data_IF_462954749456
#
_entry.id   IF_462954749456
#
_cell.length_a   1.000
_cell.length_b   1.000
_cell.length_c   1.000
_cell.angle_alpha   90.00
_cell.angle_beta   90.00
_cell.angle_gamma   90.00
#
_symmetry.space_group_name_H-M   'P 1'
#
loop_
_entity.id
_entity.type
_entity.pdbx_description
1 polymer ?
#
# COMPACT_ATOMS: atom_id res chain seq x y z
N UNK A 1 3.25 8.85 -19.82
CA UNK A 1 2.60 8.06 -20.25
C UNK A 1 2.30 7.30 -18.84
N UNK A 2 0.51 7.01 -19.31
CA UNK A 2 0.45 5.76 -18.06
C UNK A 2 0.94 4.60 -18.25
N UNK A 3 1.50 3.86 -17.46
CA UNK A 3 2.17 2.61 -17.50
C UNK A 3 1.50 1.71 -16.84
N UNK A 4 1.23 0.35 -17.50
CA UNK A 4 0.46 -0.44 -16.80
C UNK A 4 1.19 -1.62 -15.89
N UNK A 5 1.11 -1.42 -14.71
CA UNK A 5 2.02 -2.58 -13.79
C UNK A 5 1.23 -3.41 -13.57
N UNK A 6 1.42 -4.63 -14.21
CA UNK A 6 0.88 -6.35 -14.30
C UNK A 6 1.81 -7.30 -13.51
N UNK A 7 1.83 -8.31 -13.20
CA UNK A 7 2.24 -9.26 -12.30
C UNK A 7 3.94 -9.51 -13.12
N UNK A 8 3.32 -9.81 -15.02
CA UNK A 8 4.31 -10.01 -15.31
C UNK A 8 5.86 -9.18 -15.43
N UNK A 9 5.08 -7.82 -15.31
CA UNK A 9 6.07 -6.72 -15.21
C UNK A 9 7.22 -7.22 -13.78
N UNK A 10 5.77 -6.45 -12.63
CA UNK A 10 6.57 -7.00 -11.31
C UNK A 10 7.95 -8.25 -11.46
N UNK A 11 7.27 -9.49 -12.21
CA UNK A 11 8.19 -10.41 -12.07
C UNK A 11 9.87 -9.78 -13.01
N UNK A 12 9.13 -9.23 -14.04
CA UNK A 12 10.75 -8.70 -15.10
C UNK A 12 11.65 -7.71 -14.49
N UNK A 13 11.08 -6.74 -13.42
CA UNK A 13 11.56 -5.57 -13.61
C UNK A 13 12.18 -6.27 -11.73
N UNK A 14 11.22 -6.76 -11.03
CA UNK A 14 11.66 -6.19 -9.56
C UNK A 14 12.11 -8.24 -9.22
N UNK A 15 11.69 -9.17 -9.73
CA UNK A 15 12.37 -10.66 -10.16
C UNK A 15 11.34 -11.05 -8.44
N UNK A 16 10.28 -10.57 -8.38
CA UNK A 16 9.16 -10.82 -7.13
C UNK A 16 7.84 -11.09 -7.83
N UNK A 17 7.36 -11.97 -6.75
CA UNK A 17 5.70 -11.97 -6.85
C UNK A 17 4.94 -10.95 -6.04
N UNK A 18 3.51 -10.38 -6.50
CA UNK A 18 2.83 -10.21 -5.92
C UNK A 18 2.59 -9.95 -4.18
N UNK A 19 3.06 -11.53 -3.97
CA UNK A 19 2.77 -11.76 -2.01
C UNK A 19 4.34 -11.17 -1.71
N UNK A 20 5.25 -11.48 -2.57
CA UNK A 20 6.78 -10.36 -1.90
C UNK A 20 6.34 -9.18 -1.33
N UNK A 21 5.47 -8.43 -1.92
CA UNK A 21 5.29 -6.83 -1.49
C UNK A 21 5.32 -6.72 0.16
N UNK A 22 4.63 -7.30 0.64
CA UNK A 22 4.25 -7.52 1.90
C UNK A 22 5.11 -7.90 2.67
N UNK A 23 6.15 -8.70 2.61
CA UNK A 23 7.30 -9.27 3.50
C UNK A 23 8.78 -7.55 2.80
N UNK A 24 8.23 -6.99 1.93
CA UNK A 24 9.57 -6.02 1.61
C UNK A 24 9.14 -5.37 2.50
N UNK A 25 7.48 -4.86 2.66
CA UNK A 25 7.09 -3.69 3.37
C UNK A 25 7.38 -3.98 5.31
N UNK A 26 7.23 -5.31 5.18
CA UNK A 26 7.62 -5.46 6.87
C UNK A 26 9.03 -5.50 6.71
N UNK A 27 10.06 -5.81 6.19
CA UNK A 27 11.60 -5.71 6.64
C UNK A 27 11.95 -4.20 6.02
N UNK A 28 11.11 -3.26 5.30
CA UNK A 28 11.82 -1.73 5.00
C UNK A 28 10.69 -0.70 5.60
N UNK A 29 9.78 -1.35 5.98
CA UNK A 29 8.80 -0.05 6.90
C UNK A 29 8.55 0.83 5.23
N UNK A 30 7.12 1.28 5.75
CA UNK A 30 6.68 2.47 4.74
C UNK A 30 6.20 3.56 5.72
N UNK A 31 6.63 4.74 5.45
CA UNK A 31 6.75 6.17 6.20
C UNK A 31 5.29 6.88 6.13
N UNK A 32 4.65 6.35 5.00
CA UNK A 32 3.59 6.98 4.50
C UNK A 32 2.05 6.57 5.15
N UNK A 33 2.51 4.92 5.59
CA UNK A 33 1.70 4.79 6.78
C UNK A 33 2.12 4.17 7.66
N UNK A 34 3.19 4.99 8.41
CA UNK A 34 3.51 4.82 9.59
C UNK A 34 4.09 3.12 10.16
N UNK A 35 4.57 2.15 8.84
CA UNK A 35 4.88 1.04 9.10
C UNK A 35 6.50 1.21 9.41
N UNK A 36 6.79 0.82 10.67
CA UNK A 36 8.35 0.95 11.01
C UNK A 36 9.12 -0.16 10.01
N UNK A 37 8.91 -1.24 10.00
CA UNK A 37 9.89 -2.10 9.10
C UNK A 37 11.24 -2.47 10.44
N UNK A 38 12.39 -3.02 9.66
CA UNK A 38 13.88 -2.76 10.49
C UNK A 38 14.72 -1.41 10.28
N UNK A 39 14.84 -1.36 11.42
CA UNK A 39 16.41 -0.12 11.61
C UNK A 39 17.20 -0.35 10.70
N UNK A 40 17.36 0.36 10.05
CA UNK A 40 19.08 -0.06 8.83
C UNK A 40 18.83 -1.07 7.67
N UNK A 41 17.26 -1.33 7.43
CA UNK A 41 17.12 -2.19 6.30
C UNK A 41 15.97 -1.09 5.67
N UNK A 42 16.14 -0.65 5.09
CA UNK A 42 15.80 -0.13 3.63
C UNK A 42 14.93 -0.89 2.47
N UNK A 43 14.19 -0.07 1.33
CA UNK A 43 13.59 -1.11 0.19
C UNK A 43 14.58 -1.89 -0.44
N UNK A 44 15.83 -1.18 -1.08
CA UNK A 44 16.57 -1.85 -1.72
C UNK A 44 16.86 -3.02 -1.29
N UNK A 45 17.29 -3.14 -0.03
CA UNK A 45 17.96 -4.06 0.96
C UNK A 45 16.81 -4.78 1.29
N UNK A 46 15.76 -4.33 1.67
CA UNK A 46 14.54 -5.22 1.82
C UNK A 46 14.22 -6.47 0.71
N UNK A 47 14.31 -5.88 -0.77
CA UNK A 47 13.74 -6.29 -2.11
C UNK A 47 15.27 -7.24 -2.32
N UNK A 48 16.10 -6.59 -2.01
CA UNK A 48 17.24 -7.99 -2.12
C UNK A 48 16.80 -9.36 -1.32
N UNK A 49 16.95 -9.41 -0.07
CA UNK A 49 16.39 -9.83 1.01
C UNK A 49 15.51 -11.23 0.69
N UNK A 50 14.55 -10.85 -0.26
CA UNK A 50 13.00 -11.27 -0.46
C UNK A 50 13.18 -11.25 -1.67
N UNK A 51 14.01 -11.42 -3.02
CA UNK A 51 14.74 -12.33 -4.04
C UNK A 51 14.80 -13.27 -3.54
N UNK A 52 16.11 -13.15 -2.72
CA UNK A 52 17.34 -14.21 -2.37
C UNK A 52 16.38 -15.48 -1.55
N UNK A 53 15.84 -15.05 -0.09
CA UNK A 53 15.04 -15.85 0.30
C UNK A 53 13.26 -15.91 0.77
N UNK A 54 13.22 -15.58 -0.67
CA UNK A 54 11.15 -15.77 -0.62
C UNK A 54 10.67 -15.14 0.35
N UNK A 55 10.65 -15.25 1.54
CA UNK A 55 10.18 -14.63 2.28
C UNK A 55 10.39 -13.71 3.90
N UNK A 56 9.90 -13.16 4.54
CA UNK A 56 9.87 -12.28 5.41
C UNK A 56 10.46 -13.86 6.99
N UNK A 57 9.94 -14.91 6.95
CA UNK A 57 10.11 -16.31 8.06
C UNK A 57 11.39 -16.31 7.28
N UNK A 58 11.77 -17.21 6.18
CA UNK A 58 12.70 -17.50 5.53
C UNK A 58 14.51 -16.93 6.01
N UNK A 59 13.78 -15.17 5.59
CA UNK A 59 15.32 -14.20 6.07
C UNK A 59 15.38 -14.33 7.65
N UNK A 60 14.22 -14.16 8.36
CA UNK A 60 14.91 -14.74 9.80
C UNK A 60 15.13 -15.78 10.43
N UNK A 61 14.42 -16.91 9.52
CA UNK A 61 14.98 -18.45 9.63
C UNK A 61 16.25 -18.50 9.38
N UNK A 62 17.30 -17.29 8.57
CA UNK A 62 19.00 -17.83 8.01
C UNK A 62 19.50 -16.65 7.88
N UNK A 63 19.23 -15.96 9.22
CA UNK A 63 19.78 -15.02 9.63
C UNK A 63 21.31 -14.59 9.34
N UNK A 64 21.80 -16.24 10.04
CA UNK A 64 23.50 -16.64 10.10
C UNK A 64 23.92 -16.18 8.37
N UNK A 65 23.40 -16.29 7.83
CA UNK A 65 23.89 -16.75 6.48
C UNK A 65 23.80 -15.30 5.59
N UNK A 66 23.09 -14.62 6.27
CA UNK A 66 22.96 -13.31 5.61
C UNK A 66 24.35 -12.23 5.69
N UNK A 67 24.96 -11.35 4.94
CA UNK A 67 26.18 -10.81 4.99
C UNK A 67 26.20 -9.52 5.80
N UNK A 68 26.82 -9.29 6.83
CA UNK A 68 26.93 -8.37 7.69
C UNK A 68 26.33 -8.38 9.03
N UNK A 69 27.49 -8.51 10.45
CA UNK A 69 26.74 -8.00 11.13
C UNK A 69 25.92 -7.59 11.98
N UNK A 70 26.24 -6.09 11.72
CA UNK A 70 25.01 -4.91 11.72
C UNK A 70 23.79 -5.08 11.39
N UNK A 71 23.53 -6.05 10.48
CA UNK A 71 22.04 -6.57 9.91
C UNK A 71 21.85 -7.57 10.53
N UNK A 72 22.39 -8.62 10.80
CA UNK A 72 22.10 -9.93 11.38
C UNK A 72 21.53 -9.49 12.63
N UNK A 73 22.54 -8.78 13.24
CA UNK A 73 21.81 -7.92 14.70
C UNK A 73 20.71 -7.22 14.55
N UNK A 74 20.41 -6.93 13.48
CA UNK A 74 18.85 -5.65 13.35
C UNK A 74 17.93 -6.96 13.03
N UNK A 75 18.17 -8.20 12.29
CA UNK A 75 17.53 -8.72 11.69
C UNK A 75 16.60 -9.60 12.95
N UNK A 76 17.47 -10.24 13.83
CA UNK A 76 17.34 -10.49 15.17
C UNK A 76 16.40 -9.80 15.92
N UNK A 77 16.97 -8.36 16.80
CA UNK A 77 16.58 -7.85 17.09
C UNK A 77 15.05 -7.16 17.33
N UNK A 78 14.96 -6.89 16.22
CA UNK A 78 13.38 -6.22 15.53
C UNK A 78 12.41 -7.23 14.78
N UNK A 79 13.02 -8.44 14.85
CA UNK A 79 12.29 -9.81 13.71
C UNK A 79 10.89 -10.05 14.49
N UNK A 80 10.38 -9.03 15.45
CA UNK A 80 8.81 -9.15 16.20
C UNK A 80 7.92 -7.78 15.55
N UNK A 81 9.24 -7.04 15.43
CA UNK A 81 9.04 -5.71 14.93
C UNK A 81 8.26 -5.89 12.85
N UNK A 82 8.88 -6.52 12.34
CA UNK A 82 8.76 -7.20 11.58
C UNK A 82 7.45 -7.55 11.29
N UNK A 83 7.30 -8.87 11.90
CA UNK A 83 6.18 -9.68 12.05
C UNK A 83 4.77 -8.64 12.17
N UNK A 84 5.02 -7.61 12.94
CA UNK A 84 4.10 -6.38 13.18
C UNK A 84 4.00 -5.77 12.06
N UNK A 85 4.85 -5.34 11.47
CA UNK A 85 5.17 -4.66 10.02
C UNK A 85 4.29 -5.60 8.89
N UNK A 86 4.15 -6.40 9.08
CA UNK A 86 3.82 -7.50 7.78
C UNK A 86 2.63 -7.33 8.20
N UNK A 87 1.92 -7.76 9.74
CA UNK A 87 0.43 -7.89 9.96
C UNK A 87 -0.15 -6.53 9.25
N UNK A 88 0.46 -4.82 9.38
CA UNK A 88 -0.14 -3.78 9.18
C UNK A 88 0.24 -3.55 7.81
N UNK A 89 0.73 -4.11 7.13
CA UNK A 89 1.12 -4.40 5.66
C UNK A 89 0.37 -5.26 4.61
N UNK A 90 -0.26 -5.87 5.52
CA UNK A 90 -1.52 -6.81 4.84
C UNK A 90 -3.23 -6.50 5.05
N UNK A 91 -3.79 -6.33 3.68
CA UNK A 91 -4.60 -6.21 3.74
C UNK A 91 -6.00 -7.25 4.09
N UNK A 92 -6.85 -6.23 5.04
CA UNK A 92 -7.98 -7.14 5.25
C UNK A 92 -9.22 -7.54 5.06
N UNK A 93 -9.18 -8.66 3.70
CA UNK A 93 -10.21 -8.68 2.51
C UNK A 93 -11.14 -9.33 2.94
N UNK A 94 -11.76 -9.35 4.78
CA UNK A 94 -13.53 -10.20 5.06
C UNK A 94 -13.74 -8.79 5.90
N UNK A 95 -13.39 -7.77 5.72
CA UNK A 95 -14.46 -6.55 6.26
C UNK A 95 -15.67 -6.59 5.46
N UNK A 96 -16.66 -6.69 6.85
CA UNK A 96 -17.88 -6.63 6.78
C UNK A 96 -18.15 -5.21 5.88
N UNK A 97 -18.75 -5.69 4.66
CA UNK A 97 -18.87 -4.20 3.25
C UNK A 97 -20.54 -5.05 2.85
N UNK A 98 -21.21 -3.64 2.93
CA UNK A 98 -22.71 -3.64 2.62
C UNK A 98 -22.31 -2.50 0.87
N UNK A 99 -22.03 -3.99 -0.28
CA UNK A 99 -21.19 -3.28 -1.15
C UNK A 99 -22.25 -3.80 -2.36
N UNK A 100 -22.83 -2.75 -3.19
CA UNK A 100 -23.77 -2.97 -4.58
C UNK A 100 -22.89 -2.26 -5.57
N UNK A 101 -22.27 -3.17 -6.66
CA UNK A 101 -21.47 -2.32 -7.83
C UNK A 101 -22.31 -1.46 -8.48
N UNK A 102 -23.05 -1.73 -8.97
CA UNK A 102 -24.51 -0.89 -9.59
C UNK A 102 -25.15 0.40 -8.40
N UNK A 103 -25.24 0.29 -7.38
CA UNK A 103 -25.32 1.36 -6.84
C UNK A 103 -24.27 2.85 -6.96
N UNK A 104 -22.73 2.19 -7.47
CA UNK A 104 -21.64 3.12 -7.80
C UNK A 104 -21.86 3.30 -8.95
N UNK A 105 -23.00 3.34 -10.08
CA UNK A 105 -23.26 3.79 -11.08
C UNK A 105 -23.21 5.27 -10.67
N UNK A 106 -22.31 6.10 -11.55
CA UNK A 106 -22.36 7.53 -11.81
C UNK A 106 -23.96 7.51 -12.72
N UNK A 107 -25.14 8.52 -12.16
CA UNK A 107 -26.09 8.86 -12.35
C UNK A 107 -25.91 10.59 -12.64
N UNK A 108 -27.25 11.38 -12.94
CA UNK A 108 -27.26 12.59 -13.37
C UNK A 108 -26.91 12.93 -11.81
N UNK A 109 -26.30 14.19 -11.60
CA UNK A 109 -26.25 15.06 -10.26
C UNK A 109 -27.80 15.66 -9.99
N UNK A 110 -28.08 15.95 -8.48
CA UNK A 110 -28.78 16.65 -8.50
C UNK A 110 -28.61 17.57 -8.13
N UNK A 111 -28.42 18.75 -9.28
CA UNK A 111 -27.94 19.66 -9.19
C UNK A 111 -28.36 21.31 -8.22
N UNK A 112 -29.74 20.58 -7.53
CA UNK A 112 -30.59 21.12 -7.12
C UNK A 112 -29.89 20.99 -5.00
N UNK A 113 -29.85 20.10 -5.04
CA UNK A 113 -29.12 19.60 -4.37
C UNK A 113 -27.37 20.05 -3.85
N UNK A 114 -26.91 19.75 -5.13
CA UNK A 114 -25.48 20.22 -5.40
C UNK A 114 -25.24 21.18 -5.24
N UNK A 115 -25.65 22.59 -5.61
CA UNK A 115 -26.23 23.90 -5.52
C UNK A 115 -26.60 24.48 -4.09
N UNK A 116 -27.12 24.09 -3.05
CA UNK A 116 -27.29 24.33 -1.57
C UNK A 116 -25.95 23.59 -1.22
N UNK A 117 -25.69 22.56 -1.18
CA UNK A 117 -24.25 22.53 -0.53
C UNK A 117 -22.98 23.73 -0.67
N UNK A 118 -22.90 23.44 -1.92
CA UNK A 118 -22.08 24.58 -2.69
C UNK A 118 -22.05 25.83 -1.63
N UNK A 119 -23.26 26.45 -1.83
CA UNK A 119 -23.62 27.75 -1.08
C UNK A 119 -23.02 27.72 0.41
N UNK A 120 -23.78 26.90 0.79
CA UNK A 120 -23.57 26.49 2.34
C UNK A 120 -22.36 26.23 2.79
N UNK A 121 -21.30 25.90 1.94
CA UNK A 121 -20.03 25.60 2.30
C UNK A 121 -19.05 26.88 1.74
N UNK A 122 -19.59 27.60 1.21
CA UNK A 122 -19.37 29.13 0.16
C UNK A 122 -18.53 28.84 -1.27
N UNK A 123 -18.86 27.52 -1.94
CA UNK A 123 -17.84 26.99 -2.90
C UNK A 123 -18.54 28.29 -4.20
N UNK A 124 -18.50 29.19 -4.26
CA UNK A 124 -18.94 30.21 -4.84
C UNK A 124 -18.90 29.86 -6.30
N UNK A 125 -17.68 29.30 -6.35
CA UNK A 125 -16.89 29.02 -7.99
C UNK A 125 -17.50 27.85 -8.82
N UNK A 126 -18.61 26.51 -7.54
CA UNK A 126 -18.86 25.44 -7.89
C UNK A 126 -20.41 25.59 -8.18
N UNK A 127 -21.18 26.88 -7.46
CA UNK A 127 -22.65 27.14 -8.54
C UNK A 127 -22.51 27.23 -9.46
N UNK A 128 -23.44 26.37 -10.19
CA UNK A 128 -23.58 26.99 -11.74
C UNK A 128 -24.68 27.14 -11.80
N UNK A 129 -24.55 28.51 -12.49
CA UNK A 129 -25.45 29.58 -13.15
C UNK A 129 -26.79 28.62 -13.83
N UNK A 130 -27.61 28.10 -13.31
CA UNK A 130 -28.97 26.93 -13.60
C UNK A 130 -29.70 27.96 -14.43
N UNK A 131 -29.07 28.99 -15.55
CA UNK A 131 -29.74 29.21 -16.37
C UNK A 131 -29.77 29.44 -17.86
N UNK A 132 -29.15 27.91 -17.97
CA UNK A 132 -29.32 27.35 -19.19
C UNK A 132 -29.74 26.05 -19.40
N UNK A 133 -30.91 25.24 -19.33
CA UNK A 133 -30.99 24.35 -19.64
C UNK A 133 -32.51 24.02 -19.81
N UNK A 134 -33.70 24.87 -20.43
CA UNK A 134 -34.57 25.11 -20.46
C UNK A 134 -34.88 24.40 -22.30
#
# INVERSE_FOLDING_TARGET
KKEIRDTEKLRKEKGIEPENVIDILALGGDSSDNIPGIPGIGYKTALKLIREWKSLENVISNVDKIKGMKKQENLLKYAELARLSKRLATIDTKVPLDFNLEACRLTNFNNIKLNELFTNYGFKSFVADNHDNN
#
